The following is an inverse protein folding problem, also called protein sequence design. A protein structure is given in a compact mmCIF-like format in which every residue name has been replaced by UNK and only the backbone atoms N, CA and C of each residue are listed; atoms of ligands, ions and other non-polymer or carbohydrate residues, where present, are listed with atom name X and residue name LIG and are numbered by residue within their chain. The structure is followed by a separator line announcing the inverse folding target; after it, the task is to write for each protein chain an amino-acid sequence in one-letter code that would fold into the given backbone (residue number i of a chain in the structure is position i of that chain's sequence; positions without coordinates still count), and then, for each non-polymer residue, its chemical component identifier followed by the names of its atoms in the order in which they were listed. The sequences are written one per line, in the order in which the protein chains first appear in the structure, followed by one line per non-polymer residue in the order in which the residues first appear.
data_IF_643239140087
#
_entry.id   IF_643239140087
#
_cell.length_a   1.000
_cell.length_b   1.000
_cell.length_c   1.000
_cell.angle_alpha   90.00
_cell.angle_beta   90.00
_cell.angle_gamma   90.00
#
_symmetry.space_group_name_H-M   'P 1'
#
loop_
_entity.id
_entity.type
_entity.pdbx_description
1 polymer ?
#
# COMPACT_ATOMS: atom_id res chain seq x y z
N UNK A 1 21.35 -37.65 -10.16
CA UNK A 1 21.34 -36.57 -9.31
C UNK A 1 20.26 -36.48 -8.67
N UNK A 2 20.16 -36.68 -7.52
CA UNK A 2 19.03 -35.89 -6.25
C UNK A 2 19.18 -34.75 -6.36
N UNK A 3 18.16 -33.89 -6.47
CA UNK A 3 17.83 -32.60 -6.25
C UNK A 3 17.34 -32.58 -5.02
N UNK A 4 18.27 -31.90 -3.89
CA UNK A 4 17.23 -31.31 -2.47
C UNK A 4 16.72 -30.63 -2.86
N UNK A 5 15.00 -30.08 -2.57
CA UNK A 5 14.24 -29.22 -2.12
C UNK A 5 14.37 -28.78 -1.02
N UNK A 6 13.94 -27.40 -0.83
CA UNK A 6 14.45 -26.64 0.13
C UNK A 6 12.91 -26.41 1.03
N UNK A 7 13.73 -26.47 2.29
CA UNK A 7 12.80 -26.51 3.38
C UNK A 7 11.73 -25.58 3.51
N UNK A 8 10.86 -25.82 4.21
CA UNK A 8 9.42 -24.74 4.53
C UNK A 8 10.02 -23.86 4.95
N UNK A 9 9.44 -22.60 4.47
CA UNK A 9 9.39 -21.20 5.46
C UNK A 9 8.22 -21.24 6.05
N UNK A 10 7.82 -20.65 7.53
CA UNK A 10 6.48 -20.60 7.48
C UNK A 10 6.61 -19.19 7.58
N UNK A 11 5.62 -19.13 6.81
CA UNK A 11 4.55 -17.32 6.51
C UNK A 11 3.82 -17.22 7.52
N UNK A 12 4.43 -16.49 8.22
CA UNK A 12 3.62 -16.18 9.74
C UNK A 12 2.80 -15.10 9.04
N UNK A 13 1.65 -14.60 8.80
CA UNK A 13 1.22 -13.98 8.14
C UNK A 13 0.53 -13.26 9.69
N UNK A 14 0.74 -12.24 9.91
CA UNK A 14 0.16 -11.12 10.97
C UNK A 14 -1.22 -10.60 10.37
N UNK A 15 -1.90 -11.41 10.48
CA UNK A 15 -3.51 -11.12 10.47
C UNK A 15 -3.99 -10.15 12.05
N UNK A 16 -4.01 -8.66 11.14
CA UNK A 16 -4.81 -7.80 12.38
C UNK A 16 -5.81 -7.88 12.49
N UNK A 17 -6.53 -8.90 12.84
CA UNK A 17 -8.00 -9.55 13.08
C UNK A 17 -8.38 -8.91 14.52
N UNK A 18 -9.43 -7.77 14.44
CA UNK A 18 -10.32 -6.86 15.04
C UNK A 18 -10.89 -7.92 15.90
N UNK A 19 -10.46 -7.95 17.54
CA UNK A 19 -11.28 -8.82 18.42
C UNK A 19 -11.99 -7.83 18.96
N UNK A 20 -14.02 -7.83 18.60
CA UNK A 20 -14.53 -7.21 19.04
C UNK A 20 -15.28 -7.42 20.91
N UNK A 21 -14.50 -6.50 21.61
CA UNK A 21 -14.90 -6.68 22.51
C UNK A 21 -14.96 -5.88 23.71
N UNK A 22 -15.66 -4.78 24.02
CA UNK A 22 -15.25 -3.19 25.06
C UNK A 22 -14.89 -4.25 26.35
N UNK A 23 -13.54 -4.05 26.35
CA UNK A 23 -13.23 -4.38 28.16
C UNK A 23 -11.69 -4.71 27.83
N UNK A 24 -10.78 -3.65 28.39
CA UNK A 24 -8.94 -3.48 28.61
C UNK A 24 -8.30 -5.06 27.85
N UNK A 25 -7.55 -4.83 27.45
CA UNK A 25 -6.60 -5.14 26.71
C UNK A 25 -5.28 -5.37 27.61
N UNK A 26 -5.63 -6.35 28.51
CA UNK A 26 -4.59 -7.22 29.31
C UNK A 26 -3.12 -7.54 27.96
N UNK A 27 -2.24 -7.37 28.02
CA UNK A 27 -1.18 -8.42 27.38
C UNK A 27 -0.92 -9.52 28.67
N UNK A 28 -1.60 -10.50 27.97
CA UNK A 28 -1.55 -11.70 28.93
C UNK A 28 -0.21 -12.57 28.71
N UNK A 29 0.53 -12.33 29.57
CA UNK A 29 2.25 -13.13 29.82
C UNK A 29 1.96 -13.95 30.76
N UNK A 30 2.04 -15.26 31.04
CA UNK A 30 2.69 -16.10 31.93
C UNK A 30 3.48 -16.84 31.62
N UNK A 31 4.45 -17.78 32.80
CA UNK A 31 5.18 -16.79 33.58
C UNK A 31 6.57 -17.54 33.07
N UNK A 32 7.33 -16.36 33.66
CA UNK A 32 8.72 -16.81 34.24
C UNK A 32 8.56 -15.96 35.74
N UNK A 33 9.19 -17.24 36.69
CA UNK A 33 9.35 -16.69 37.78
C UNK A 33 10.52 -15.87 38.55
N UNK A 34 10.14 -15.11 39.14
CA UNK A 34 10.50 -14.45 40.79
C UNK A 34 11.89 -13.89 40.38
N UNK A 35 12.12 -12.50 40.85
CA UNK A 35 12.73 -11.94 42.41
C UNK A 35 12.00 -10.64 42.48
N UNK A 36 10.76 -10.96 43.56
CA UNK A 36 11.32 -8.87 44.16
C UNK A 36 12.27 -8.35 44.81
N UNK A 37 12.42 -7.48 45.16
CA UNK A 37 13.11 -6.97 46.06
C UNK A 37 12.44 -5.13 46.24
N UNK A 38 11.13 -4.65 46.98
CA UNK A 38 10.97 -3.41 47.41
C UNK A 38 12.08 -2.83 47.36
N UNK A 39 11.57 -1.12 47.29
CA UNK A 39 11.01 -0.26 48.46
C UNK A 39 11.59 1.57 47.99
N UNK A 40 10.61 2.24 48.17
CA UNK A 40 10.97 3.31 48.62
C UNK A 40 10.09 4.44 47.88
N UNK A 41 8.51 4.83 48.18
CA UNK A 41 8.31 5.68 47.68
C UNK A 41 9.26 7.51 48.76
N UNK A 42 8.70 8.70 49.36
CA UNK A 42 8.78 9.77 47.84
C UNK A 42 9.03 10.84 48.19
N UNK A 43 9.48 11.79 47.17
CA UNK A 43 9.34 13.35 47.56
C UNK A 43 9.94 14.91 46.54
N UNK A 44 9.13 15.98 46.78
CA UNK A 44 9.21 16.62 46.43
C UNK A 44 9.08 17.33 44.48
N UNK A 45 8.07 18.15 44.03
CA UNK A 45 8.22 19.60 44.96
C UNK A 45 8.95 20.74 44.44
N UNK A 46 8.19 21.22 43.18
CA UNK A 46 9.17 22.28 42.86
C UNK A 46 8.69 22.85 41.48
N UNK A 47 7.44 23.77 42.34
CA UNK A 47 7.15 24.63 41.44
C UNK A 47 8.26 26.06 41.23
N UNK A 48 8.96 26.08 39.77
CA UNK A 48 9.62 27.36 39.16
C UNK A 48 10.06 27.18 37.98
N UNK A 49 9.81 27.79 36.69
CA UNK A 49 9.70 29.72 37.16
C UNK A 49 9.49 30.26 35.93
N UNK A 50 8.67 30.67 35.42
CA UNK A 50 8.44 31.42 33.96
C UNK A 50 9.64 32.54 33.77
N UNK A 51 10.21 31.91 32.91
CA UNK A 51 11.08 32.79 31.46
C UNK A 51 10.66 32.96 29.99
N UNK A 52 10.40 34.68 29.98
CA UNK A 52 10.04 35.32 28.58
C UNK A 52 11.35 36.01 28.83
N UNK A 53 11.89 36.02 27.81
CA UNK A 53 12.80 36.72 26.63
C UNK A 53 12.10 36.32 25.89
N UNK A 54 11.90 37.30 24.66
CA UNK A 54 11.69 39.17 24.38
C UNK A 54 11.72 38.75 22.60
N UNK A 55 10.92 40.01 22.29
CA UNK A 55 10.50 40.48 21.24
C UNK A 55 12.23 41.12 20.45
N UNK A 56 11.85 39.96 19.43
CA UNK A 56 13.22 40.07 18.29
C UNK A 56 12.11 40.12 17.23
N UNK A 57 11.73 41.74 16.54
CA UNK A 57 11.70 41.98 15.57
C UNK A 57 12.68 41.94 14.72
N UNK A 58 12.64 40.60 13.96
CA UNK A 58 13.33 41.10 12.74
C UNK A 58 12.62 41.06 11.39
N UNK A 59 12.04 42.40 11.26
CA UNK A 59 11.64 43.00 9.40
C UNK A 59 12.91 42.72 8.71
N UNK A 60 12.72 41.16 7.94
CA UNK A 60 12.49 41.87 6.47
C UNK A 60 11.99 40.90 6.08
N UNK A 61 11.12 42.37 5.49
CA UNK A 61 9.94 42.29 4.09
C UNK A 61 10.10 41.47 3.60
N UNK A 62 9.10 40.63 3.32
CA UNK A 62 9.01 39.13 2.34
C UNK A 62 9.10 39.41 1.17
N UNK A 63 9.94 38.65 0.30
CA UNK A 63 10.07 38.04 -0.92
C UNK A 63 8.28 37.81 -1.61
N UNK A 64 8.21 38.61 -2.64
CA UNK A 64 7.19 38.10 -3.89
C UNK A 64 6.81 36.73 -3.85
N UNK A 65 5.79 36.39 -3.76
CA UNK A 65 5.55 34.77 -3.93
C UNK A 65 5.28 34.41 -5.15
N UNK A 66 6.87 33.73 -5.37
CA UNK A 66 7.23 33.12 -6.49
C UNK A 66 6.24 32.97 -6.69
N UNK A 67 5.44 33.18 -7.88
CA UNK A 67 3.97 32.79 -8.91
C UNK A 67 4.70 31.58 -9.47
N UNK A 68 4.69 30.35 -9.11
CA UNK A 68 5.03 28.94 -10.14
C UNK A 68 4.01 29.21 -10.76
N UNK A 69 4.36 28.85 -12.12
CA UNK A 69 3.13 28.83 -12.86
C UNK A 69 2.41 27.18 -12.65
N UNK A 70 1.79 27.02 -12.41
CA UNK A 70 0.88 26.30 -12.85
C UNK A 70 1.02 25.49 -13.94
N UNK A 71 2.25 24.53 -14.03
CA UNK A 71 2.51 24.08 -15.49
C UNK A 71 1.04 23.36 -15.85
N UNK A 72 0.98 23.32 -17.52
CA UNK A 72 0.14 22.52 -17.69
C UNK A 72 0.07 21.08 -17.41
N UNK A 73 -1.02 20.43 -16.98
CA UNK A 73 -0.93 19.46 -16.04
C UNK A 73 -1.10 17.94 -16.80
N UNK A 74 -0.30 17.23 -16.94
CA UNK A 74 0.50 16.18 -18.40
C UNK A 74 -0.42 15.83 -18.93
N UNK A 75 -0.47 16.35 -20.14
CA UNK A 75 -1.24 15.25 -21.07
C UNK A 75 -0.41 14.84 -21.33
N UNK A 76 -0.19 13.43 -20.84
CA UNK A 76 0.25 11.91 -21.38
C UNK A 76 -0.45 11.81 -22.59
N UNK A 77 0.12 12.13 -23.53
CA UNK A 77 -0.46 12.02 -24.79
C UNK A 77 -1.20 10.51 -25.41
N UNK A 78 -2.49 10.69 -24.81
CA UNK A 78 -3.55 9.69 -25.11
C UNK A 78 -2.77 8.19 -25.97
N UNK A 79 -1.90 9.21 -27.33
CA UNK A 79 -1.33 7.78 -28.20
C UNK A 79 -0.21 7.22 -27.41
N UNK A 80 0.36 7.49 -26.78
CA UNK A 80 1.62 6.76 -26.00
C UNK A 80 0.94 5.69 -25.34
N UNK A 81 -0.33 5.67 -24.61
CA UNK A 81 -1.21 4.92 -23.41
C UNK A 81 -1.57 3.94 -24.88
N UNK A 82 -1.67 4.04 -25.83
CA UNK A 82 -2.75 3.27 -26.66
C UNK A 82 -1.32 2.65 -27.51
N UNK A 83 -0.05 3.38 -27.53
CA UNK A 83 0.67 2.80 -28.38
C UNK A 83 1.27 1.56 -27.59
N UNK A 84 1.33 1.76 -25.96
CA UNK A 84 1.65 0.54 -24.88
C UNK A 84 0.85 -0.25 -24.78
N UNK A 85 -0.45 -0.29 -25.01
CA UNK A 85 -1.44 -1.09 -25.32
C UNK A 85 -1.27 -2.05 -26.49
N UNK A 86 -0.17 -1.64 -28.00
CA UNK A 86 -0.19 -2.29 -28.76
C UNK A 86 0.43 -2.70 -29.24
N UNK A 87 1.30 -3.15 -28.00
CA UNK A 87 2.68 -3.22 -27.86
C UNK A 87 2.63 -5.77 -27.62
N UNK A 88 2.38 -6.23 -28.15
CA UNK A 88 1.69 -7.55 -28.56
C UNK A 88 3.19 -7.80 -28.44
N UNK A 89 3.72 -8.21 -27.64
CA UNK A 89 5.07 -8.78 -27.46
C UNK A 89 5.55 -10.64 -27.84
N UNK A 90 6.28 -11.06 -27.77
CA UNK A 90 6.39 -12.11 -28.18
C UNK A 90 5.66 -13.26 -26.95
N UNK A 91 5.62 -14.69 -27.65
CA UNK A 91 5.28 -15.56 -26.33
C UNK A 91 6.22 -15.74 -25.06
N UNK A 92 7.56 -15.66 -25.39
CA UNK A 92 8.84 -15.90 -24.38
C UNK A 92 8.57 -13.70 -22.98
N UNK A 93 7.84 -12.93 -23.73
CA UNK A 93 7.78 -11.63 -22.76
C UNK A 93 6.78 -11.56 -22.50
N UNK A 94 5.62 -12.69 -22.25
CA UNK A 94 3.92 -12.50 -21.64
C UNK A 94 4.04 -12.78 -20.56
N UNK A 95 4.87 -12.81 -19.85
CA UNK A 95 5.42 -13.42 -18.14
C UNK A 95 5.61 -11.34 -18.13
N UNK A 96 6.01 -10.63 -19.03
CA UNK A 96 5.94 -8.87 -18.49
C UNK A 96 4.91 -8.45 -18.39
N UNK A 97 4.35 -7.14 -18.03
CA UNK A 97 3.33 -6.30 -17.99
C UNK A 97 3.33 -5.04 -17.36
N UNK A 98 2.82 -4.21 -18.51
CA UNK A 98 2.28 -3.07 -18.23
C UNK A 98 0.96 -2.83 -17.15
N UNK A 99 0.76 -2.14 -16.23
CA UNK A 99 -0.69 -1.80 -15.37
C UNK A 99 -0.97 -0.37 -15.32
N UNK A 100 -2.22 -0.16 -15.91
CA UNK A 100 -2.57 1.14 -15.37
C UNK A 100 -3.35 1.67 -14.50
N UNK A 101 -3.12 1.99 -13.14
CA UNK A 101 -4.28 2.44 -12.48
C UNK A 101 -5.13 3.53 -12.45
N UNK A 102 -6.43 3.29 -12.97
CA UNK A 102 -7.12 4.02 -13.51
C UNK A 102 -8.26 4.45 -12.14
N UNK A 103 -8.28 3.95 -11.04
CA UNK A 103 -9.01 4.83 -9.82
C UNK A 103 -8.91 4.18 -8.93
N UNK A 104 -10.04 4.23 -7.78
CA UNK A 104 -10.44 3.88 -7.00
C UNK A 104 -12.03 3.75 -6.25
N UNK A 105 -12.17 3.22 -4.91
CA UNK A 105 -13.72 3.37 -4.31
C UNK A 105 -13.53 3.01 -3.57
N UNK A 106 -14.08 4.44 -2.77
CA UNK A 106 -13.82 4.01 -1.02
C UNK A 106 -15.39 4.14 -1.04
N UNK A 107 -15.30 3.12 0.04
CA UNK A 107 -16.69 2.34 0.62
C UNK A 107 -17.22 3.19 1.94
N UNK A 108 -17.89 3.90 2.50
CA UNK A 108 -18.07 5.04 3.60
C UNK A 108 -17.06 6.10 3.77
N UNK A 109 -16.78 6.57 2.69
CA UNK A 109 -15.75 7.46 2.88
C UNK A 109 -15.83 7.92 1.31
N UNK A 110 -16.76 9.63 0.84
CA UNK A 110 -17.05 10.17 0.13
C UNK A 110 -15.64 11.69 0.18
N UNK A 111 -15.08 12.07 1.60
CA UNK A 111 -14.03 12.67 1.23
C UNK A 111 -12.77 12.66 0.17
N UNK A 112 -12.82 11.26 0.16
CA UNK A 112 -11.47 11.19 -0.20
C UNK A 112 -10.99 10.71 -2.04
N UNK A 113 -9.94 11.38 -2.99
CA UNK A 113 -10.16 11.41 -4.61
C UNK A 113 -10.16 9.77 -4.72
N UNK A 114 -11.03 9.94 -5.55
CA UNK A 114 -11.29 8.63 -6.32
C UNK A 114 -10.79 8.32 -7.81
N UNK A 115 -10.24 9.43 -8.17
CA UNK A 115 -9.15 9.70 -9.46
C UNK A 115 -7.65 9.46 -8.77
N UNK A 116 -7.13 8.29 -8.88
CA UNK A 116 -5.94 8.18 -8.41
C UNK A 116 -5.55 7.73 -9.77
N UNK A 117 -4.71 8.15 -10.61
CA UNK A 117 -4.10 7.24 -11.85
C UNK A 117 -2.53 7.19 -11.44
N UNK A 118 -2.04 6.13 -12.26
CA UNK A 118 -1.06 5.75 -12.26
C UNK A 118 -0.67 4.23 -13.28
N UNK A 119 0.84 4.12 -13.05
CA UNK A 119 1.86 3.39 -14.03
C UNK A 119 2.40 2.63 -13.38
N UNK A 120 2.34 0.97 -13.72
CA UNK A 120 3.02 0.12 -12.98
C UNK A 120 3.53 -0.57 -14.19
N UNK A 121 4.47 -1.61 -13.15
CA UNK A 121 5.25 -2.31 -14.26
C UNK A 121 5.44 -3.74 -13.49
N UNK A 122 5.73 -5.08 -14.14
CA UNK A 122 5.73 -6.07 -13.56
C UNK A 122 5.97 -7.32 -14.12
N UNK A 123 6.12 -8.86 -13.51
CA UNK A 123 6.56 -10.04 -14.15
C UNK A 123 5.22 -10.65 -13.28
N UNK A 124 5.20 -11.83 -13.95
CA UNK A 124 4.07 -12.82 -13.58
C UNK A 124 5.20 -14.29 -14.02
N UNK A 125 5.28 -15.08 -12.94
CA UNK A 125 5.83 -16.62 -13.16
C UNK A 125 4.88 -17.77 -12.89
N UNK A 126 4.81 -18.52 -14.04
CA UNK A 126 4.08 -19.74 -13.05
C UNK A 126 4.68 -20.69 -12.52
N UNK A 127 3.93 -20.68 -11.07
CA UNK A 127 4.32 -21.69 -10.16
C UNK A 127 4.26 -23.66 -10.69
N UNK A 128 2.91 -23.18 -10.87
CA UNK A 128 2.06 -24.45 -11.40
C UNK A 128 0.66 -23.99 -11.97
N UNK A 129 0.21 -25.25 -12.68
CA UNK A 129 -0.85 -25.40 -13.81
C UNK A 129 -2.11 -24.41 -12.71
N UNK A 130 -2.29 -23.41 -13.88
CA UNK A 130 -3.40 -21.87 -12.72
C UNK A 130 -2.93 -21.45 -11.81
N UNK A 131 -1.61 -21.39 -11.24
CA UNK A 131 -1.20 -20.74 -10.24
C UNK A 131 0.23 -19.95 -10.86
N UNK A 132 0.03 -18.72 -10.51
CA UNK A 132 1.36 -17.81 -10.45
C UNK A 132 1.49 -16.55 -9.58
N UNK A 133 2.54 -16.82 -9.71
CA UNK A 133 3.83 -15.81 -8.70
C UNK A 133 3.81 -14.02 -9.54
N UNK A 134 3.74 -13.24 -9.12
CA UNK A 134 3.70 -11.94 -9.57
C UNK A 134 5.01 -10.62 -8.35
N UNK A 135 5.63 -10.53 -9.19
CA UNK A 135 6.29 -9.15 -8.66
C UNK A 135 5.85 -8.00 -9.47
N UNK A 136 5.09 -6.39 -8.97
CA UNK A 136 4.93 -5.30 -9.69
C UNK A 136 5.42 -3.99 -8.98
N UNK A 137 5.75 -3.31 -9.15
CA UNK A 137 6.34 -1.99 -8.70
C UNK A 137 5.98 -0.92 -9.81
N UNK A 138 5.90 0.16 -9.41
CA UNK A 138 4.83 1.42 -9.92
C UNK A 138 4.16 2.43 -9.31
N UNK A 139 4.31 3.74 -9.91
CA UNK A 139 3.79 5.15 -8.98
C UNK A 139 2.23 5.16 -9.26
N UNK A 140 1.78 5.75 -8.24
CA UNK A 140 0.38 6.16 -8.63
C UNK A 140 0.22 7.81 -7.67
N UNK A 141 -1.42 8.20 -8.68
CA UNK A 141 -1.47 9.17 -7.51
C UNK A 141 -2.32 8.62 -6.45
N UNK A 142 -2.48 8.86 -5.03
CA UNK A 142 -2.67 8.59 -4.06
C UNK A 142 -3.99 9.39 -3.91
N UNK A 143 -4.77 8.78 -2.72
CA UNK A 143 -6.06 9.37 -1.76
C UNK A 143 -5.85 10.63 -1.44
N UNK A 144 -4.46 11.07 -1.41
CA UNK A 144 -4.21 12.29 -0.90
C UNK A 144 -3.45 13.39 -1.56
N UNK A 145 -3.38 13.41 -2.70
CA UNK A 145 -3.03 13.83 -3.65
C UNK A 145 -1.37 13.88 -3.57
N UNK A 146 -0.75 12.79 -3.47
CA UNK A 146 0.57 11.97 -3.53
C UNK A 146 0.75 11.37 -4.55
N UNK A 147 2.46 11.95 -5.01
CA UNK A 147 3.09 10.64 -6.06
C UNK A 147 2.94 10.10 -5.11
N UNK A 148 2.75 8.35 -5.22
CA UNK A 148 3.37 7.23 -4.34
C UNK A 148 3.71 5.98 -5.29
N UNK A 149 5.15 5.77 -5.06
CA UNK A 149 5.68 4.40 -5.63
C UNK A 149 5.31 3.33 -4.66
N UNK A 150 4.97 2.19 -5.26
CA UNK A 150 5.22 1.34 -4.30
C UNK A 150 5.65 -0.51 -5.27
N UNK A 151 5.54 -0.93 -4.61
CA UNK A 151 6.15 -2.46 -4.73
C UNK A 151 5.51 -3.53 -4.07
N UNK A 152 5.16 -4.72 -4.81
CA UNK A 152 3.93 -5.75 -4.48
C UNK A 152 4.99 -7.21 -4.89
N UNK A 153 4.90 -7.81 -4.08
CA UNK A 153 4.63 -9.58 -4.81
C UNK A 153 3.25 -9.89 -4.05
N UNK A 154 3.54 -11.23 -5.01
CA UNK A 154 1.78 -12.16 -4.66
C UNK A 154 1.67 -13.08 -5.11
N UNK A 155 0.58 -13.91 -4.84
CA UNK A 155 0.39 -15.15 -5.60
C UNK A 155 -1.30 -14.90 -6.35
N UNK A 156 -1.45 -15.73 -7.48
CA UNK A 156 -2.81 -15.26 -8.16
C UNK A 156 -3.26 -17.17 -8.70
N UNK A 157 -4.19 -17.36 -8.22
CA UNK A 157 -4.68 -18.33 -8.95
C UNK A 157 -5.88 -18.46 -10.05
N UNK A 158 -6.05 -19.00 -10.70
CA UNK A 158 -7.40 -19.54 -11.67
C UNK A 158 -8.74 -20.00 -10.41
N UNK A 159 -9.53 -19.30 -10.89
CA UNK A 159 -10.67 -19.80 -9.96
C UNK A 159 -11.71 -20.42 -11.09
N UNK A 160 -12.24 -19.70 -12.06
CA UNK A 160 -13.04 -19.96 -12.94
C UNK A 160 -12.87 -19.99 -14.46
N UNK A 161 -13.61 -20.29 -15.47
CA UNK A 161 -13.43 -19.79 -16.91
C UNK A 161 -15.05 -20.05 -17.34
N UNK A 162 -15.26 -18.28 -17.88
CA UNK A 162 -16.15 -17.89 -18.44
C UNK A 162 -16.01 -17.01 -19.92
N UNK A 163 -16.95 -18.03 -20.92
CA UNK A 163 -16.38 -17.50 -22.08
C UNK A 163 -14.76 -17.69 -22.21
N UNK A 164 -14.57 -16.44 -22.58
CA UNK A 164 -13.10 -15.92 -22.68
C UNK A 164 -12.24 -15.77 -21.94
N UNK A 165 -13.04 -15.09 -20.57
CA UNK A 165 -12.83 -15.12 -19.58
C UNK A 165 -12.32 -15.76 -18.48
N UNK A 166 -10.84 -15.57 -18.09
CA UNK A 166 -10.17 -16.34 -16.73
C UNK A 166 -10.59 -15.39 -15.26
N UNK A 167 -11.29 -16.13 -14.66
CA UNK A 167 -11.50 -15.12 -13.76
C UNK A 167 -10.49 -15.87 -12.24
N UNK A 168 -9.92 -14.98 -11.79
CA UNK A 168 -8.87 -15.52 -10.99
C UNK A 168 -8.45 -14.46 -9.78
N UNK A 169 -8.45 -15.36 -8.54
CA UNK A 169 -8.35 -14.78 -7.51
C UNK A 169 -6.81 -14.38 -6.71
N UNK A 170 -6.25 -13.93 -5.53
CA UNK A 170 -5.08 -13.62 -5.20
C UNK A 170 -4.96 -12.64 -4.20
N UNK A 171 -3.80 -12.94 -3.46
CA UNK A 171 -2.76 -12.05 -2.85
C UNK A 171 -1.80 -11.72 -2.66
N UNK A 172 -1.64 -10.21 -2.31
CA UNK A 172 -0.32 -9.75 -2.11
C UNK A 172 0.49 -9.07 -1.82
N UNK A 173 1.55 -8.87 -0.87
CA UNK A 173 1.86 -8.11 0.25
C UNK A 173 3.17 -7.01 -0.36
N UNK A 174 3.65 -6.09 -0.34
CA UNK A 174 4.83 -4.85 -0.19
C UNK A 174 4.57 -3.58 0.54
N UNK A 175 5.33 -2.93 -0.30
CA UNK A 175 5.35 -1.22 0.68
C UNK A 175 5.15 -1.07 -0.61
N UNK A 176 4.30 1.07 -0.25
CA UNK A 176 3.58 1.43 -0.70
C UNK A 176 4.30 3.11 0.37
N UNK A 177 4.71 4.13 -0.60
CA UNK A 177 4.63 5.63 0.19
C UNK A 177 3.28 6.04 0.01
N UNK A 178 3.26 6.57 1.37
CA UNK A 178 2.26 7.64 1.93
C UNK A 178 2.17 8.28 3.23
N UNK A 179 2.54 9.79 3.11
CA UNK A 179 3.01 10.06 4.01
C UNK A 179 2.14 10.64 4.94
N UNK A 180 1.28 10.81 4.62
CA UNK A 180 0.00 11.61 5.72
C UNK A 180 -0.62 10.37 6.05
N UNK A 181 -1.47 9.16 5.29
CA UNK A 181 -1.33 7.86 5.86
C UNK A 181 -0.45 7.35 6.94
N UNK A 182 1.05 7.59 6.97
CA UNK A 182 1.38 6.92 7.77
C UNK A 182 2.15 7.91 9.01
N UNK A 183 1.68 8.86 9.23
CA UNK A 183 1.83 10.13 10.19
C UNK A 183 0.45 10.05 10.97
N UNK A 184 -0.49 9.55 10.46
CA UNK A 184 -1.84 8.99 10.98
C UNK A 184 -1.59 7.63 11.38
N UNK A 185 -1.55 6.92 10.61
CA UNK A 185 -1.30 5.86 11.49
C UNK A 185 -0.02 5.05 12.71
N UNK A 186 1.07 6.11 12.48
CA UNK A 186 1.76 6.11 13.86
C UNK A 186 1.21 6.67 14.31
N UNK A 187 0.66 7.86 14.78
CA UNK A 187 -0.12 8.68 15.62
C UNK A 187 -1.40 8.00 16.14
N UNK A 188 -2.15 7.27 15.46
CA UNK A 188 -3.45 6.65 16.21
C UNK A 188 -2.62 4.55 16.43
N UNK A 189 -1.92 4.20 15.93
CA UNK A 189 -1.75 2.54 15.99
C UNK A 189 -0.45 2.32 16.53
N UNK A 190 0.51 3.31 16.26
CA UNK A 190 1.79 3.16 16.91
C UNK A 190 2.73 1.89 15.67
N UNK A 191 1.91 2.27 14.43
CA UNK A 191 2.53 1.16 13.46
C UNK A 191 4.02 1.89 12.48
N UNK A 192 4.98 1.02 12.62
CA UNK A 192 6.31 1.23 11.94
C UNK A 192 5.80 2.25 10.46
N UNK A 193 6.56 3.26 10.27
CA UNK A 193 6.52 3.66 9.06
C UNK A 193 8.44 4.30 9.10
N UNK A 194 8.88 3.79 7.79
CA UNK A 194 10.66 4.52 7.16
C UNK A 194 9.77 5.80 6.57
N UNK A 195 10.11 6.97 6.59
CA UNK A 195 9.88 7.88 5.81
C UNK A 195 8.85 8.18 5.07
N UNK A 196 7.69 7.53 5.70
CA UNK A 196 6.33 7.47 4.74
C UNK A 196 6.44 5.97 4.04
N UNK A 197 6.89 4.85 4.28
CA UNK A 197 6.73 3.75 3.41
C UNK A 197 6.06 2.87 4.73
N UNK A 198 4.81 2.46 4.03
CA UNK A 198 3.85 1.47 4.81
C UNK A 198 3.63 0.06 4.33
N UNK A 199 3.75 -0.95 5.19
CA UNK A 199 3.56 -2.39 4.27
C UNK A 199 1.77 -2.80 3.74
N UNK A 200 2.08 -3.18 3.03
CA UNK A 200 0.86 -3.03 2.17
C UNK A 200 -0.08 -4.47 2.03
N UNK A 201 -0.74 -4.96 2.29
CA UNK A 201 -1.64 -6.11 2.16
C UNK A 201 -2.62 -6.17 1.19
N UNK A 202 -2.76 -6.63 0.18
CA UNK A 202 -3.55 -7.06 -0.61
C UNK A 202 -4.71 -7.74 -1.31
N UNK A 203 -5.83 -8.25 -1.54
CA UNK A 203 -6.79 -9.30 -2.07
C UNK A 203 -6.76 -8.73 -3.37
N UNK A 204 -6.78 -9.39 -4.41
CA UNK A 204 -7.11 -8.71 -6.39
C UNK A 204 -8.07 -10.13 -6.86
N UNK A 205 -9.09 -9.65 -7.35
CA UNK A 205 -10.04 -10.51 -8.12
C UNK A 205 -9.54 -9.88 -9.57
N UNK A 206 -9.25 -10.45 -10.75
CA UNK A 206 -8.82 -9.89 -12.13
C UNK A 206 -9.91 -11.13 -12.95
N UNK A 207 -10.04 -10.51 -13.97
CA UNK A 207 -10.54 -11.05 -15.05
C UNK A 207 -9.89 -10.94 -16.21
N UNK A 208 -9.33 -12.16 -16.71
CA UNK A 208 -7.91 -12.35 -17.73
C UNK A 208 -8.64 -13.04 -19.28
N UNK A 209 -8.14 -11.44 -20.33
CA UNK A 209 -8.69 -11.99 -21.41
C UNK A 209 -7.92 -11.89 -22.38
N UNK A 210 -7.07 -13.08 -22.92
CA UNK A 210 -5.68 -13.41 -24.04
C UNK A 210 -5.16 -12.86 -22.87
N UNK A 211 -3.82 -11.71 -23.39
CA UNK A 211 -2.89 -10.80 -22.31
C UNK A 211 -3.74 -9.99 -21.42
N UNK A 212 -4.68 -9.69 -21.26
CA UNK A 212 -5.00 -8.35 -20.96
C UNK A 212 -5.69 -8.72 -19.47
N UNK A 213 -5.56 -8.09 -18.22
CA UNK A 213 -5.74 -8.37 -17.38
C UNK A 213 -6.64 -7.11 -16.34
N UNK A 214 -8.16 -7.37 -16.43
CA UNK A 214 -9.03 -6.10 -15.64
C UNK A 214 -9.14 -6.70 -14.36
N UNK A 215 -8.53 -5.28 -13.19
CA UNK A 215 -7.99 -6.18 -11.53
C UNK A 215 -8.75 -5.28 -11.06
N UNK A 216 -9.68 -6.00 -9.90
CA UNK A 216 -10.14 -5.44 -8.90
C UNK A 216 -8.92 -5.25 -7.56
N UNK A 217 -8.49 -4.56 -7.22
CA UNK A 217 -7.78 -5.11 -5.81
C UNK A 217 -8.29 -4.11 -4.61
N UNK A 218 -8.57 -4.39 -3.66
CA UNK A 218 -8.91 -4.64 -2.27
C UNK A 218 -7.80 -4.18 -1.27
N UNK A 219 -7.28 -3.37 -0.49
CA UNK A 219 -6.34 -3.22 0.66
C UNK A 219 -7.21 -2.99 1.97
N UNK A 220 -6.59 -3.65 2.95
CA UNK A 220 -7.22 -2.96 4.16
C UNK A 220 -7.65 -1.34 4.72
N UNK A 221 -8.96 -1.32 5.00
CA UNK A 221 -9.26 -0.23 5.01
C UNK A 221 -8.72 0.44 6.61
N UNK A 222 -8.54 2.01 6.40
CA UNK A 222 -8.95 2.79 7.84
C UNK A 222 -9.79 3.14 8.37
N UNK A 223 -10.07 3.83 9.74
CA UNK A 223 -11.40 4.03 10.57
C UNK A 223 -12.77 4.53 9.70
N UNK A 224 -12.40 5.81 9.04
CA UNK A 224 -13.26 5.75 8.21
C UNK A 224 -13.80 5.42 7.05
N UNK A 225 -13.32 4.39 6.69
CA UNK A 225 -13.38 3.63 5.13
C UNK A 225 -13.57 2.34 5.66
N UNK A 226 -14.67 1.96 5.23
CA UNK A 226 -15.45 0.68 5.16
C UNK A 226 -14.36 -0.31 3.97
N UNK A 227 -14.06 0.00 3.32
CA UNK A 227 -13.36 -0.97 1.57
C UNK A 227 -12.91 0.14 0.96
N UNK A 228 -11.61 -0.10 0.34
CA UNK A 228 -11.00 -0.29 -0.87
C UNK A 228 -11.16 -0.39 -1.83
N UNK A 229 -11.09 -0.19 -3.17
CA UNK A 229 -11.17 -0.95 -4.08
C UNK A 229 -10.56 -0.72 -5.44
N UNK A 230 -9.55 -0.86 -5.89
CA UNK A 230 -8.53 -0.45 -6.54
C UNK A 230 -9.20 -1.15 -8.06
N UNK A 231 -9.11 -0.61 -9.53
CA UNK A 231 -9.39 -0.75 -10.65
C UNK A 231 -8.08 -0.45 -11.72
N UNK A 232 -7.63 -1.94 -11.94
CA UNK A 232 -6.43 -1.41 -12.81
C UNK A 232 -6.50 -2.10 -14.08
N UNK A 233 -6.03 -1.86 -15.18
CA UNK A 233 -6.01 -2.84 -16.35
C UNK A 233 -4.66 -3.38 -16.57
N UNK A 234 -3.96 -4.57 -16.74
CA UNK A 234 -2.72 -4.88 -17.07
C UNK A 234 -2.79 -5.96 -18.31
N UNK A 235 -1.87 -4.63 -19.43
CA UNK A 235 -1.47 -5.85 -20.50
C UNK A 235 -0.01 -6.65 -20.64
N UNK A 236 0.10 -7.68 -20.70
CA UNK A 236 1.00 -8.44 -20.78
C UNK A 236 1.49 -8.38 -22.57
N UNK A 237 2.76 -8.55 -22.41
CA UNK A 237 3.60 -8.21 -23.98
C UNK A 237 4.75 -9.49 -23.89
#
# INVERSE_FOLDING_TARGET
MRRLLPSEFPLHVFSIARVRGKGKAGILCSPCNVRERGTGAPGHGGAMEAWKPGAAENGLSGSEPLAIPFAPMYRVPMRVLILLLLLSGTAQAQDRYFGLVMGSLHVGNDNLNNFNPGLSYGRRWERRPGTEWHLEGGVFHNSYDEVSPFVLVGISTHLITLGRAEIRGGVGTGIGYYRTLAEDLKDDYGIPNIGGYLPLATATLSARLGGTDFRLTTVPPDRDTTAIFNFSVARRF
#
